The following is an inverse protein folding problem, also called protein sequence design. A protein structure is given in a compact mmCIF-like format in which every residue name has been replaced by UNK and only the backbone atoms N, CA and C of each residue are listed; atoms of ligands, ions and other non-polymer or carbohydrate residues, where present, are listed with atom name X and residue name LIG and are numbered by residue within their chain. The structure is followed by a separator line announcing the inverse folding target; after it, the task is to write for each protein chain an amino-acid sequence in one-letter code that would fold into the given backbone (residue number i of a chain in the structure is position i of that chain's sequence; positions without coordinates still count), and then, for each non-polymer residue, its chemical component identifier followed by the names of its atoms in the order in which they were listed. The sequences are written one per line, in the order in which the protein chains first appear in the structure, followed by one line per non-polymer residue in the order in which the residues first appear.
data_IF_728188945431
#
_entry.id   IF_728188945431
#
_cell.length_a   1.000
_cell.length_b   1.000
_cell.length_c   1.000
_cell.angle_alpha   90.00
_cell.angle_beta   90.00
_cell.angle_gamma   90.00
#
_symmetry.space_group_name_H-M   'P 1'
#
loop_
_entity.id
_entity.type
_entity.pdbx_description
1 polymer ?
#
# COMPACT_ATOMS: atom_id res chain seq x y z
N UNK A 1 -77.87 5.10 -28.15
CA UNK A 1 -77.39 3.61 -28.67
C UNK A 1 -76.34 2.89 -27.64
N UNK A 2 -76.99 2.55 -26.48
CA UNK A 2 -77.27 1.30 -26.57
C UNK A 2 -76.10 0.15 -25.74
N UNK A 3 -76.04 0.10 -24.83
CA UNK A 3 -76.60 -0.99 -23.88
C UNK A 3 -75.70 -2.32 -24.83
N UNK A 4 -74.83 -3.77 -23.41
CA UNK A 4 -75.47 -3.79 -21.93
C UNK A 4 -74.85 -4.88 -21.74
N UNK A 5 -74.46 -5.31 -20.30
CA UNK A 5 -73.94 -6.32 -19.70
C UNK A 5 -74.91 -6.95 -19.95
N UNK A 6 -74.31 -8.74 -19.66
CA UNK A 6 -74.64 -9.94 -20.22
C UNK A 6 -73.71 -11.05 -20.06
N UNK A 7 -73.63 -11.91 -18.55
CA UNK A 7 -72.96 -13.21 -18.03
C UNK A 7 -73.82 -14.37 -18.70
N UNK A 8 -72.83 -15.67 -19.00
CA UNK A 8 -73.95 -16.43 -19.08
C UNK A 8 -73.58 -17.81 -19.84
N UNK A 9 -73.04 -18.65 -19.93
CA UNK A 9 -73.75 -20.14 -19.39
C UNK A 9 -74.16 -20.45 -20.85
N UNK A 10 -73.20 -22.17 -21.38
CA UNK A 10 -73.75 -23.68 -21.12
C UNK A 10 -72.69 -24.71 -21.50
N UNK A 11 -73.08 -25.54 -21.05
CA UNK A 11 -71.84 -26.61 -21.38
C UNK A 11 -71.84 -27.46 -22.31
N UNK A 12 -70.93 -28.21 -22.97
CA UNK A 12 -71.08 -28.98 -23.81
C UNK A 12 -70.04 -30.16 -23.71
N UNK A 13 -70.37 -31.50 -23.24
CA UNK A 13 -68.99 -32.38 -23.17
C UNK A 13 -68.81 -33.24 -23.82
N UNK A 14 -67.62 -33.90 -23.68
CA UNK A 14 -66.93 -35.17 -23.97
C UNK A 14 -65.81 -35.06 -25.36
N UNK A 15 -64.67 -34.54 -25.36
CA UNK A 15 -64.20 -36.39 -25.79
C UNK A 15 -62.99 -36.88 -25.44
N UNK A 16 -62.78 -37.64 -24.89
CA UNK A 16 -61.49 -38.49 -24.83
C UNK A 16 -60.35 -38.46 -24.55
N UNK A 17 -59.68 -39.45 -23.40
CA UNK A 17 -58.23 -39.77 -23.69
C UNK A 17 -56.94 -39.56 -22.92
N UNK A 18 -57.35 -39.50 -21.79
CA UNK A 18 -55.73 -40.13 -21.26
C UNK A 18 -54.72 -40.53 -22.21
N UNK A 19 -53.68 -39.56 -21.06
CA UNK A 19 -52.64 -40.47 -20.58
C UNK A 19 -51.24 -39.01 -20.37
N UNK A 20 -50.84 -39.75 -19.31
CA UNK A 20 -49.26 -38.98 -19.36
C UNK A 20 -49.53 -38.54 -17.72
N UNK A 21 -49.53 -39.11 -16.54
CA UNK A 21 -49.15 -39.12 -14.95
C UNK A 21 -47.54 -38.81 -15.69
N UNK A 22 -47.12 -37.60 -15.05
CA UNK A 22 -45.63 -37.22 -14.92
C UNK A 22 -45.40 -35.60 -14.70
N UNK A 23 -44.70 -35.92 -13.70
CA UNK A 23 -43.86 -34.37 -13.36
C UNK A 23 -44.03 -33.74 -12.65
N UNK A 24 -44.83 -34.03 -11.21
CA UNK A 24 -45.09 -33.16 -10.20
C UNK A 24 -43.81 -32.30 -9.27
N UNK A 25 -43.14 -33.53 -9.29
CA UNK A 25 -42.28 -33.35 -7.92
C UNK A 25 -40.84 -32.67 -8.55
N UNK A 26 -40.75 -32.74 -9.75
CA UNK A 26 -39.35 -32.62 -10.50
C UNK A 26 -39.48 -30.62 -10.23
N UNK A 27 -41.28 -30.44 -10.54
CA UNK A 27 -41.45 -28.64 -10.54
C UNK A 27 -40.71 -27.99 -9.41
N UNK A 28 -41.66 -28.92 -8.04
CA UNK A 28 -41.29 -28.33 -6.96
C UNK A 28 -39.95 -28.60 -6.26
N UNK A 29 -39.32 -29.54 -6.99
CA UNK A 29 -38.23 -29.73 -6.08
C UNK A 29 -37.14 -28.68 -6.71
N UNK A 30 -37.01 -28.61 -7.78
CA UNK A 30 -36.19 -26.97 -8.48
C UNK A 30 -36.94 -25.48 -8.10
N UNK A 31 -38.10 -25.43 -7.69
CA UNK A 31 -38.89 -24.21 -7.27
C UNK A 31 -37.96 -24.06 -5.75
N UNK A 32 -38.16 -25.38 -4.87
CA UNK A 32 -37.09 -25.69 -3.54
C UNK A 32 -36.15 -24.69 -3.59
N UNK A 33 -35.29 -25.50 -4.49
CA UNK A 33 -33.85 -25.37 -4.85
C UNK A 33 -33.58 -23.84 -4.99
N UNK A 34 -34.30 -23.34 -6.21
CA UNK A 34 -34.48 -21.86 -6.53
C UNK A 34 -34.49 -20.85 -5.39
N UNK A 35 -35.43 -21.18 -4.32
CA UNK A 35 -35.65 -20.71 -3.28
C UNK A 35 -34.96 -20.81 -2.10
N UNK A 36 -34.03 -21.88 -2.43
CA UNK A 36 -33.11 -22.53 -1.00
C UNK A 36 -31.58 -21.44 -1.31
N UNK A 37 -31.40 -21.30 -2.78
CA UNK A 37 -30.31 -20.74 -3.72
C UNK A 37 -30.14 -19.29 -3.72
N UNK A 38 -31.24 -18.37 -3.61
CA UNK A 38 -31.75 -17.19 -3.78
C UNK A 38 -32.11 -16.75 -2.20
N UNK A 39 -32.31 -17.83 -1.06
CA UNK A 39 -32.08 -16.92 0.42
C UNK A 39 -30.88 -17.15 1.04
N UNK A 40 -29.69 -18.22 -0.04
CA UNK A 40 -28.44 -18.71 0.42
C UNK A 40 -27.73 -17.60 -0.24
N UNK A 41 -27.93 -16.83 -1.01
CA UNK A 41 -27.26 -15.90 -1.91
C UNK A 41 -27.94 -14.26 -1.35
N UNK A 42 -28.64 -14.22 -1.03
CA UNK A 42 -29.49 -13.29 0.07
C UNK A 42 -28.66 -13.10 1.55
N UNK A 43 -28.42 -14.12 1.99
CA UNK A 43 -27.94 -14.54 3.42
C UNK A 43 -26.32 -14.15 3.36
N UNK A 44 -25.62 -14.59 2.14
CA UNK A 44 -24.52 -14.14 1.87
C UNK A 44 -23.86 -12.83 1.46
N UNK A 45 -25.35 -11.77 0.74
CA UNK A 45 -25.07 -10.80 0.02
C UNK A 45 -25.12 -9.51 1.41
N UNK A 46 -26.06 -9.81 2.62
CA UNK A 46 -26.27 -9.45 3.58
C UNK A 46 -25.09 -9.93 4.57
N UNK A 47 -23.93 -10.36 4.14
CA UNK A 47 -22.98 -10.82 5.26
C UNK A 47 -22.61 -9.69 5.75
N UNK A 48 -21.74 -9.38 7.16
CA UNK A 48 -20.92 -8.08 7.18
C UNK A 48 -19.51 -8.83 6.38
N UNK A 49 -19.23 -9.69 5.83
CA UNK A 49 -17.93 -9.62 5.49
C UNK A 49 -18.30 -9.37 3.66
N UNK A 50 -19.19 -9.74 3.39
CA UNK A 50 -19.56 -9.22 1.82
C UNK A 50 -19.99 -7.74 1.66
N UNK A 51 -20.53 -6.89 3.18
CA UNK A 51 -20.73 -5.49 3.15
C UNK A 51 -19.65 -4.76 3.34
N UNK A 52 -18.41 -5.14 4.14
CA UNK A 52 -17.46 -5.05 3.91
C UNK A 52 -16.64 -4.86 2.74
N UNK A 53 -16.45 -5.69 1.56
CA UNK A 53 -15.60 -5.93 0.45
C UNK A 53 -16.35 -4.98 -0.55
N UNK A 54 -17.58 -4.92 -0.69
CA UNK A 54 -18.23 -4.20 -1.62
C UNK A 54 -18.78 -3.42 -1.44
N UNK A 55 -18.47 -1.79 -2.22
CA UNK A 55 -18.95 -0.77 -1.78
C UNK A 55 -20.16 -0.53 -2.15
N UNK A 56 -20.94 0.15 -1.18
CA UNK A 56 -22.55 0.72 -1.00
C UNK A 56 -22.82 1.58 -2.67
N UNK A 57 -23.77 0.91 -3.44
CA UNK A 57 -23.72 1.57 -4.98
C UNK A 57 -22.65 0.98 -5.62
N UNK A 58 -22.42 -0.12 -5.51
CA UNK A 58 -21.91 -1.24 -6.97
C UNK A 58 -22.57 -2.12 -7.32
N UNK A 59 -22.39 -2.15 -8.65
CA UNK A 59 -23.36 -2.89 -9.25
C UNK A 59 -23.80 -4.03 -8.68
N UNK A 60 -23.57 -4.50 -7.88
CA UNK A 60 -23.80 -5.85 -6.78
C UNK A 60 -24.49 -5.66 -5.41
N UNK A 61 -24.93 -4.33 -5.36
CA UNK A 61 -26.16 -4.09 -4.08
C UNK A 61 -26.84 -2.52 -5.02
N UNK A 62 -28.07 -3.05 -5.04
CA UNK A 62 -28.99 -2.15 -5.65
C UNK A 62 -29.67 -1.33 -4.12
N UNK A 63 -30.14 -0.30 -4.44
CA UNK A 63 -31.08 0.23 -3.41
C UNK A 63 -30.25 1.57 -2.35
N UNK A 64 -28.90 1.75 -2.74
CA UNK A 64 -27.95 2.62 -2.07
C UNK A 64 -28.75 4.45 -2.55
N UNK A 65 -29.17 5.17 -1.66
CA UNK A 65 -28.79 6.87 -1.87
C UNK A 65 -27.67 7.32 -1.70
N UNK A 66 -26.98 7.45 -2.96
CA UNK A 66 -25.81 8.54 -3.17
C UNK A 66 -25.78 9.94 -2.56
N UNK A 67 -26.12 10.06 -1.32
CA UNK A 67 -25.84 11.43 -0.69
C UNK A 67 -24.52 11.27 0.00
N UNK A 68 -24.11 12.78 0.17
CA UNK A 68 -22.74 12.81 1.19
C UNK A 68 -22.30 12.56 2.11
N UNK A 69 -23.86 12.56 3.15
CA UNK A 69 -23.69 12.01 4.49
C UNK A 69 -23.65 10.71 4.85
N UNK A 70 -23.97 9.87 3.15
CA UNK A 70 -24.23 8.28 3.33
C UNK A 70 -22.80 7.90 2.91
N UNK A 71 -22.45 8.34 1.93
CA UNK A 71 -21.04 8.20 1.87
C UNK A 71 -19.59 8.18 2.43
N UNK A 72 -19.74 9.24 3.66
CA UNK A 72 -19.37 9.53 4.99
C UNK A 72 -19.58 8.21 6.11
N UNK A 73 -20.78 8.33 6.47
CA UNK A 73 -20.68 6.74 7.45
C UNK A 73 -20.62 5.52 6.74
N UNK A 74 -20.59 5.27 5.65
CA UNK A 74 -19.95 3.96 4.96
C UNK A 74 -18.14 3.85 5.24
N UNK A 75 -17.73 4.80 5.15
CA UNK A 75 -16.23 5.29 5.41
C UNK A 75 -15.67 5.13 6.70
N UNK A 76 -16.89 5.48 7.68
CA UNK A 76 -16.08 5.65 9.19
C UNK A 76 -16.40 4.06 9.92
N UNK A 77 -17.71 3.06 9.09
CA UNK A 77 -18.05 1.72 9.66
C UNK A 77 -16.88 1.08 8.83
N UNK A 78 -15.77 1.19 7.59
CA UNK A 78 -15.14 0.34 7.47
C UNK A 78 -13.42 0.31 7.50
N UNK A 79 -13.12 -0.15 7.54
CA UNK A 79 -11.36 -0.09 8.06
C UNK A 79 -10.63 0.29 6.83
N UNK A 80 -11.19 -0.62 5.34
CA UNK A 80 -10.84 -0.67 4.30
C UNK A 80 -11.04 0.65 3.99
N UNK A 81 -12.11 1.23 4.00
CA UNK A 81 -13.04 2.29 3.22
C UNK A 81 -12.45 3.72 3.55
N UNK A 82 -11.73 3.47 5.23
CA UNK A 82 -10.80 4.74 5.99
C UNK A 82 -9.47 5.50 5.18
N UNK A 83 -8.84 4.46 4.38
CA UNK A 83 -7.77 4.22 3.58
C UNK A 83 -8.22 5.65 2.35
N UNK A 84 -9.12 4.92 1.55
CA UNK A 84 -9.60 6.12 0.44
C UNK A 84 -10.10 7.50 0.65
N UNK A 85 -9.77 8.45 0.35
CA UNK A 85 -10.88 9.50 0.40
C UNK A 85 -11.80 9.76 0.35
N UNK A 86 -12.78 10.49 0.61
CA UNK A 86 -14.05 10.74 0.23
C UNK A 86 -14.51 11.77 -0.94
N UNK A 87 -13.04 13.08 -0.66
CA UNK A 87 -13.21 13.88 -1.68
C UNK A 87 -11.76 14.44 -1.71
N UNK A 88 -11.60 14.20 -3.15
CA UNK A 88 -9.75 15.22 -3.66
C UNK A 88 -10.08 16.36 -4.08
N UNK A 89 -9.74 17.89 -3.53
CA UNK A 89 -9.93 19.10 -3.93
C UNK A 89 -9.73 19.03 -5.54
N UNK A 90 -10.08 19.42 -6.79
CA UNK A 90 -9.56 19.52 -7.84
C UNK A 90 -7.88 19.81 -7.93
N UNK A 91 -7.48 20.89 -7.50
CA UNK A 91 -6.15 21.72 -6.96
C UNK A 91 -5.51 20.66 -6.99
N UNK A 92 -5.22 19.70 -5.66
CA UNK A 92 -4.88 18.49 -5.18
C UNK A 92 -4.32 17.60 -5.82
N UNK A 93 -5.16 17.58 -7.23
CA UNK A 93 -4.55 16.47 -8.32
C UNK A 93 -3.82 17.33 -9.74
N UNK A 94 -3.90 18.80 -9.70
CA UNK A 94 -3.45 19.24 -10.80
C UNK A 94 -1.72 18.92 -10.28
N UNK A 95 -0.96 18.11 -11.40
CA UNK A 95 0.62 17.92 -11.56
C UNK A 95 1.09 18.78 -11.67
N UNK A 96 0.82 20.16 -12.10
CA UNK A 96 1.43 21.25 -11.99
C UNK A 96 1.50 21.80 -10.27
N UNK A 97 1.00 21.96 -9.70
CA UNK A 97 0.85 22.27 -8.25
C UNK A 97 1.73 21.04 -7.60
N UNK A 98 1.46 20.16 -7.04
CA UNK A 98 1.89 18.90 -6.59
C UNK A 98 2.41 17.90 -6.93
N UNK A 99 2.99 18.11 -8.29
CA UNK A 99 3.59 17.23 -9.33
C UNK A 99 3.67 15.47 -8.22
N UNK A 100 2.54 15.50 -7.70
CA UNK A 100 2.45 14.35 -7.14
C UNK A 100 3.20 13.89 -6.30
N UNK A 101 4.60 15.03 -5.57
CA UNK A 101 6.05 14.18 -5.15
C UNK A 101 5.95 13.15 -4.02
N UNK A 102 4.76 13.62 -3.17
CA UNK A 102 4.89 12.44 -1.40
C UNK A 102 4.23 11.50 -2.43
N UNK A 103 3.09 10.78 -3.45
CA UNK A 103 2.81 9.97 -4.00
C UNK A 103 4.26 9.13 -4.87
N UNK A 104 4.50 9.79 -5.64
CA UNK A 104 6.17 9.55 -6.23
C UNK A 104 7.03 8.52 -5.04
N UNK A 105 7.63 8.86 -3.64
CA UNK A 105 8.33 8.72 -2.97
C UNK A 105 7.49 7.25 -2.29
N UNK A 106 5.90 7.28 -2.28
CA UNK A 106 5.18 6.13 -1.72
C UNK A 106 5.80 4.86 -2.56
N UNK A 107 5.66 5.22 -3.90
CA UNK A 107 5.34 4.51 -5.24
C UNK A 107 6.74 3.96 -5.31
N UNK A 108 8.07 4.61 -5.17
CA UNK A 108 9.50 4.42 -4.91
C UNK A 108 9.91 3.31 -3.83
N UNK A 109 9.61 3.76 -2.68
CA UNK A 109 9.56 2.92 -1.31
C UNK A 109 8.58 1.59 -1.83
N UNK A 110 7.64 1.58 -2.62
CA UNK A 110 7.11 0.39 -2.95
C UNK A 110 8.24 -0.63 -3.68
N UNK A 111 8.70 0.29 -5.05
CA UNK A 111 9.41 -0.22 -5.94
C UNK A 111 10.61 -0.76 -5.42
N UNK A 112 11.00 0.22 -4.47
CA UNK A 112 12.08 -0.50 -3.51
C UNK A 112 11.88 -1.37 -2.57
N UNK A 113 11.07 -1.82 -2.06
CA UNK A 113 10.35 -2.86 -0.90
C UNK A 113 9.86 -4.28 -1.71
N UNK A 114 10.00 -4.24 -2.87
CA UNK A 114 9.77 -5.11 -3.87
C UNK A 114 11.02 -5.65 -4.36
N UNK A 115 11.42 -4.84 -5.20
CA UNK A 115 13.00 -5.33 -5.52
C UNK A 115 13.66 -5.68 -4.64
N UNK A 116 14.26 -4.83 -3.30
CA UNK A 116 14.73 -5.45 -2.17
C UNK A 116 14.69 -6.79 -2.22
N UNK A 117 13.41 -7.03 -1.80
CA UNK A 117 13.18 -8.49 -1.29
C UNK A 117 13.31 -9.23 -2.32
N UNK A 118 12.97 -9.38 -3.42
CA UNK A 118 13.94 -10.16 -4.79
C UNK A 118 15.64 -10.43 -4.78
N UNK A 119 16.19 -9.08 -4.43
CA UNK A 119 17.65 -9.06 -4.40
C UNK A 119 18.22 -9.68 -3.43
N UNK A 120 17.25 -10.11 -1.73
CA UNK A 120 17.52 -11.20 -0.87
C UNK A 120 17.57 -12.44 -1.07
N UNK A 121 17.19 -13.26 -1.76
CA UNK A 121 16.83 -14.51 -1.90
C UNK A 121 18.70 -14.43 -2.46
N UNK A 122 19.10 -13.88 -3.33
CA UNK A 122 20.62 -13.81 -3.63
C UNK A 122 22.05 -13.38 -3.12
N UNK A 123 21.42 -12.73 -2.12
CA UNK A 123 22.48 -12.39 -1.19
C UNK A 123 22.65 -12.79 0.11
N UNK A 124 24.25 -12.85 0.54
CA UNK A 124 24.18 -13.71 1.56
C UNK A 124 25.24 -12.38 2.38
N UNK A 125 24.53 -11.92 3.53
CA UNK A 125 25.65 -10.79 3.99
C UNK A 125 26.88 -11.08 5.05
N UNK A 126 27.79 -11.68 4.08
CA UNK A 126 29.00 -12.36 4.67
C UNK A 126 30.06 -11.54 4.00
N UNK A 127 30.96 -11.49 4.51
CA UNK A 127 32.38 -10.74 4.52
C UNK A 127 33.30 -11.12 3.07
N UNK A 128 33.32 -12.59 2.87
CA UNK A 128 34.07 -13.63 1.74
C UNK A 128 32.99 -13.56 0.69
N UNK A 129 31.51 -13.42 0.55
CA UNK A 129 30.86 -13.67 -0.84
C UNK A 129 30.05 -12.63 -1.00
N UNK A 130 30.07 -11.58 -0.26
CA UNK A 130 29.07 -10.78 -0.46
C UNK A 130 29.19 -9.73 -1.97
N UNK A 131 30.85 -9.52 -2.09
CA UNK A 131 31.05 -9.49 -3.41
C UNK A 131 30.85 -10.26 -4.61
N UNK A 132 31.25 -11.94 -4.09
CA UNK A 132 31.17 -12.65 -5.06
C UNK A 132 29.66 -12.71 -5.85
N UNK A 133 28.63 -12.54 -4.37
CA UNK A 133 27.11 -13.15 -4.67
C UNK A 133 26.65 -11.84 -5.40
N UNK A 134 27.29 -10.32 -5.08
CA UNK A 134 26.54 -9.47 -5.98
C UNK A 134 27.04 -9.47 -7.70
N UNK A 135 28.40 -10.33 -8.17
CA UNK A 135 28.58 -10.66 -9.85
C UNK A 135 27.93 -11.51 -9.76
N UNK A 136 27.56 -12.88 -9.49
CA UNK A 136 26.65 -13.83 -9.72
C UNK A 136 25.43 -13.20 -10.18
N UNK A 137 24.58 -12.29 -8.98
CA UNK A 137 23.36 -11.60 -9.47
C UNK A 137 23.76 -10.92 -10.62
N UNK A 138 24.77 -10.41 -11.10
CA UNK A 138 24.57 -9.29 -12.68
C UNK A 138 24.95 -10.52 -13.82
N UNK A 139 25.23 -11.37 -13.48
CA UNK A 139 26.01 -12.30 -14.78
C UNK A 139 25.14 -13.67 -14.85
N UNK A 140 24.95 -14.59 -13.62
CA UNK A 140 23.97 -15.94 -13.77
C UNK A 140 22.91 -15.44 -13.54
N UNK A 141 22.27 -14.64 -13.23
CA UNK A 141 20.66 -14.27 -12.66
C UNK A 141 19.77 -13.98 -13.35
N UNK A 142 18.53 -14.40 -13.98
CA UNK A 142 17.76 -14.06 -14.78
C UNK A 142 17.08 -12.70 -14.28
N UNK A 143 17.47 -11.38 -14.96
CA UNK A 143 16.86 -10.48 -14.69
C UNK A 143 17.74 -9.54 -13.49
N UNK A 144 18.59 -10.17 -13.34
CA UNK A 144 19.28 -9.72 -11.81
C UNK A 144 20.28 -8.63 -11.78
N UNK A 145 21.12 -8.50 -12.79
CA UNK A 145 20.95 -7.14 -13.31
C UNK A 145 20.22 -6.22 -13.42
N UNK A 146 19.39 -6.30 -14.00
CA UNK A 146 17.95 -5.25 -14.06
C UNK A 146 17.43 -4.80 -12.95
N UNK A 147 17.09 -5.90 -11.85
CA UNK A 147 16.27 -5.68 -10.67
C UNK A 147 17.19 -4.89 -9.59
N UNK A 148 18.52 -5.10 -9.69
CA UNK A 148 19.66 -4.35 -9.23
C UNK A 148 19.68 -2.81 -9.20
N UNK A 149 19.73 -2.98 -10.76
CA UNK A 149 19.86 -1.32 -11.47
C UNK A 149 18.73 -0.57 -11.31
N UNK A 150 17.16 -1.29 -11.05
CA UNK A 150 16.06 -0.60 -10.21
C UNK A 150 16.04 -0.32 -9.25
N UNK A 151 16.50 -1.03 -8.25
CA UNK A 151 16.59 -0.87 -6.71
C UNK A 151 17.93 0.40 -6.41
N UNK A 152 18.89 0.62 -7.07
CA UNK A 152 19.61 1.76 -7.24
C UNK A 152 19.18 2.68 -7.80
N UNK A 153 18.68 2.45 -8.89
CA UNK A 153 18.17 3.99 -9.53
C UNK A 153 16.83 4.55 -8.56
N UNK A 154 15.98 4.00 -8.25
CA UNK A 154 14.97 4.09 -7.83
C UNK A 154 15.13 4.75 -6.08
N UNK A 155 16.22 4.05 -5.18
CA UNK A 155 17.07 4.66 -4.46
C UNK A 155 17.39 5.77 -4.77
N UNK A 156 18.06 6.33 -5.85
CA UNK A 156 18.34 7.37 -6.34
C UNK A 156 16.87 8.65 -6.39
N UNK A 157 16.20 8.17 -6.90
CA UNK A 157 14.93 8.73 -7.54
C UNK A 157 13.80 8.98 -6.06
N UNK A 158 13.90 8.34 -4.88
CA UNK A 158 13.42 8.32 -3.92
C UNK A 158 13.68 9.45 -2.69
N UNK A 159 15.51 9.45 -3.21
CA UNK A 159 15.89 10.54 -2.18
C UNK A 159 15.41 12.03 -3.29
N UNK A 160 15.85 12.32 -4.16
CA UNK A 160 15.37 13.33 -4.81
C UNK A 160 14.14 13.18 -5.05
N UNK A 161 12.92 12.62 -5.07
CA UNK A 161 11.59 12.71 -4.97
C UNK A 161 10.86 13.12 -3.39
N UNK A 162 11.56 13.10 -2.47
CA UNK A 162 11.72 13.27 -0.65
C UNK A 162 11.93 14.84 -0.67
N UNK A 163 13.73 14.77 -1.22
CA UNK A 163 13.84 16.31 -1.16
C UNK A 163 13.33 17.67 -2.57
N UNK A 164 12.42 17.26 -2.97
CA UNK A 164 12.16 17.85 -3.90
C UNK A 164 10.00 18.13 -3.23
N UNK A 165 10.04 17.04 -3.04
CA UNK A 165 8.53 17.16 -1.83
C UNK A 165 8.53 17.50 -1.08
N UNK A 166 10.11 18.24 0.11
CA UNK A 166 10.50 18.93 1.12
C UNK A 166 10.47 20.35 0.73
N UNK A 167 10.80 20.75 0.03
CA UNK A 167 10.97 21.62 -1.16
C UNK A 167 9.72 22.55 -0.91
N UNK A 168 9.27 21.59 -2.19
CA UNK A 168 7.98 21.98 -2.33
C UNK A 168 6.70 22.55 -1.29
N UNK A 169 6.91 21.70 -0.02
CA UNK A 169 6.05 21.78 1.07
C UNK A 169 6.87 22.99 1.94
N UNK A 170 7.67 23.75 1.43
CA UNK A 170 8.48 24.78 2.17
C UNK A 170 8.42 26.23 1.38
N UNK A 171 8.21 26.48 0.08
CA UNK A 171 7.84 27.03 -1.07
C UNK A 171 6.42 27.56 -0.67
N UNK A 172 5.38 26.36 -0.79
CA UNK A 172 3.80 26.64 -0.29
C UNK A 172 3.82 26.97 0.95
N UNK A 173 4.72 26.97 2.24
CA UNK A 173 4.62 27.58 3.22
C UNK A 173 2.97 26.41 3.80
N UNK A 174 3.00 25.11 3.43
CA UNK A 174 2.55 23.88 3.76
C UNK A 174 2.95 23.19 5.05
N UNK A 175 3.68 23.60 5.59
CA UNK A 175 4.17 23.45 7.10
C UNK A 175 3.28 24.27 8.46
N UNK A 176 2.67 25.47 7.81
CA UNK A 176 1.91 26.36 8.63
C UNK A 176 0.99 25.57 9.46
N UNK A 177 0.95 26.38 10.49
CA UNK A 177 -0.36 25.90 11.43
C UNK A 177 -1.82 25.65 10.69
N UNK A 178 -2.17 24.36 10.64
CA UNK A 178 -2.34 23.21 11.78
C UNK A 178 -1.29 22.05 11.51
N UNK A 179 -0.93 21.88 10.48
CA UNK A 179 -0.09 21.19 9.86
C UNK A 179 1.52 21.06 10.31
N UNK A 180 1.96 21.68 11.33
CA UNK A 180 3.60 21.91 12.08
C UNK A 180 3.94 20.04 12.17
N UNK A 181 3.37 19.73 13.22
CA UNK A 181 3.02 18.12 13.58
C UNK A 181 3.65 17.13 12.47
N UNK A 182 2.80 17.29 11.27
CA UNK A 182 3.52 16.57 10.06
C UNK A 182 4.51 17.14 9.38
N UNK A 183 4.67 18.16 9.12
CA UNK A 183 6.19 18.49 9.11
C UNK A 183 7.44 18.15 9.65
N UNK A 184 7.31 18.09 10.96
CA UNK A 184 8.55 17.74 11.59
C UNK A 184 8.45 15.71 11.24
N UNK A 185 7.42 15.08 11.62
CA UNK A 185 7.37 13.60 10.99
C UNK A 185 8.03 13.94 9.60
N UNK A 186 7.78 14.61 8.38
CA UNK A 186 8.49 14.76 7.12
C UNK A 186 9.74 14.91 7.61
N UNK A 187 10.44 15.82 8.41
CA UNK A 187 12.30 15.64 8.76
C UNK A 187 12.48 14.44 9.03
N UNK A 188 11.69 14.31 10.23
CA UNK A 188 11.83 12.65 10.27
C UNK A 188 12.21 11.62 9.49
N UNK A 189 11.29 11.84 8.52
CA UNK A 189 10.92 10.45 7.01
C UNK A 189 12.25 10.76 6.10
N UNK A 190 12.84 11.88 5.76
CA UNK A 190 13.56 12.55 5.12
C UNK A 190 14.76 12.18 5.68
N UNK A 191 15.34 12.03 7.22
CA UNK A 191 16.52 11.51 8.02
C UNK A 191 16.84 10.04 7.63
N UNK A 192 15.55 9.10 7.83
CA UNK A 192 15.51 7.80 7.90
C UNK A 192 15.71 7.98 6.17
N UNK A 193 15.09 8.22 4.90
CA UNK A 193 15.30 7.72 3.94
C UNK A 193 16.93 8.04 3.52
N UNK A 194 17.34 9.19 4.44
CA UNK A 194 19.39 9.14 4.01
C UNK A 194 20.07 7.84 4.88
N UNK A 195 19.04 7.93 5.46
CA UNK A 195 20.22 6.31 6.35
C UNK A 195 19.55 4.90 5.40
N UNK A 196 18.36 5.28 5.06
CA UNK A 196 18.22 4.06 4.54
C UNK A 196 18.88 3.94 3.25
N UNK A 197 19.65 5.09 2.11
CA UNK A 197 19.64 5.12 1.17
C UNK A 197 21.57 4.73 1.83
N UNK A 198 22.18 5.42 2.88
CA UNK A 198 23.69 5.34 2.72
C UNK A 198 23.89 3.74 3.51
N UNK A 199 22.82 2.49 4.28
CA UNK A 199 22.84 1.49 5.30
C UNK A 199 23.30 0.80 3.22
N UNK A 200 22.10 0.90 2.38
CA UNK A 200 22.21 0.53 0.97
C UNK A 200 23.32 -0.08 0.50
N UNK A 201 24.12 1.44 0.07
CA UNK A 201 24.92 1.58 -0.19
C UNK A 201 26.60 0.78 0.63
N UNK A 202 26.34 0.05 1.61
CA UNK A 202 27.29 -0.40 2.45
C UNK A 202 27.21 -2.16 1.70
N UNK A 203 26.36 -2.47 0.72
CA UNK A 203 25.70 -4.22 1.30
C UNK A 203 26.66 -4.60 -0.18
N UNK A 204 26.87 -3.94 -1.44
CA UNK A 204 27.97 -4.42 -2.04
C UNK A 204 29.38 -4.91 -1.62
N UNK A 205 29.75 -4.36 -0.28
CA UNK A 205 30.87 -4.70 0.26
C UNK A 205 32.20 -4.49 -0.41
N UNK A 206 32.24 -3.69 -1.43
CA UNK A 206 33.09 -2.99 -2.51
C UNK A 206 34.31 -2.25 -1.58
N UNK A 207 35.37 -1.35 -1.93
CA UNK A 207 36.46 -0.71 -1.35
C UNK A 207 35.76 0.46 -1.17
N UNK A 208 34.79 1.12 -2.05
CA UNK A 208 34.04 2.36 -1.55
C UNK A 208 32.75 1.71 -0.61
N UNK A 209 32.30 1.02 -0.69
CA UNK A 209 31.42 0.82 1.07
C UNK A 209 32.40 0.65 2.12
N UNK A 210 33.67 -0.09 2.29
CA UNK A 210 34.56 0.24 3.31
C UNK A 210 35.21 1.53 3.57
N UNK A 211 35.31 2.06 2.92
CA UNK A 211 35.73 3.57 2.92
C UNK A 211 34.18 4.61 3.89
N UNK A 212 33.75 3.80 3.09
CA UNK A 212 31.64 4.71 3.49
C UNK A 212 31.77 4.23 4.87
N UNK A 213 31.81 3.13 5.47
CA UNK A 213 31.64 2.53 6.70
C UNK A 213 33.14 3.35 7.70
N UNK A 214 34.01 3.07 7.36
CA UNK A 214 35.16 3.51 7.61
C UNK A 214 34.72 5.39 8.45
N UNK A 215 34.77 6.18 7.14
CA UNK A 215 34.36 7.26 7.19
C UNK A 215 33.07 7.52 8.69
N UNK A 216 32.19 6.53 8.07
CA UNK A 216 30.53 6.94 8.95
C UNK A 216 30.82 6.34 10.34
N UNK A 217 31.39 5.84 10.78
CA UNK A 217 31.62 4.82 12.19
C UNK A 217 32.18 6.05 12.73
N UNK A 218 33.80 6.19 12.26
CA UNK A 218 34.40 7.40 12.88
C UNK A 218 33.88 8.49 12.72
N UNK A 219 32.72 9.38 12.30
CA UNK A 219 32.21 10.16 12.66
C UNK A 219 30.81 10.20 13.75
N UNK A 220 30.54 9.15 13.67
CA UNK A 220 29.59 8.63 15.37
C UNK A 220 30.70 8.43 16.15
N UNK A 221 31.56 8.30 16.17
CA UNK A 221 32.91 8.31 17.27
C UNK A 221 32.93 9.38 17.81
N UNK A 222 32.78 10.42 17.51
CA UNK A 222 32.84 11.66 18.08
C UNK A 222 31.76 12.26 18.34
N UNK A 223 30.47 11.28 18.60
CA UNK A 223 29.51 11.73 19.55
C UNK A 223 30.10 12.10 20.98
N UNK A 224 30.11 13.37 21.47
CA UNK A 224 29.96 13.41 23.10
C UNK A 224 29.53 12.43 24.45
N UNK A 225 30.07 11.90 24.87
CA UNK A 225 29.40 10.59 26.07
C UNK A 225 29.80 9.06 25.59
N UNK A 226 28.90 9.48 24.27
CA UNK A 226 28.51 7.74 24.56
C UNK A 226 29.04 6.85 22.72
N UNK A 227 30.47 8.31 21.88
CA UNK A 227 30.57 7.41 20.84
C UNK A 227 31.77 6.14 20.95
N UNK A 228 32.02 6.35 21.77
CA UNK A 228 32.88 4.97 21.41
C UNK A 228 31.82 3.68 21.54
N UNK A 229 31.22 3.71 22.74
CA UNK A 229 29.35 2.45 22.60
C UNK A 229 28.95 2.61 20.95
N UNK A 230 28.82 3.52 20.88
CA UNK A 230 27.83 3.51 19.63
C UNK A 230 28.75 3.28 18.31
N UNK A 231 30.06 3.70 17.86
CA UNK A 231 30.57 3.00 17.25
C UNK A 231 30.69 1.64 17.32
N UNK A 232 30.68 0.85 18.80
CA UNK A 232 31.13 -0.79 19.35
C UNK A 232 30.40 -1.12 18.85
N UNK A 233 28.74 -1.10 18.99
CA UNK A 233 27.38 -1.48 18.50
C UNK A 233 27.10 -1.03 16.95
N UNK A 234 27.49 -0.38 16.21
CA UNK A 234 27.44 -0.45 14.87
C UNK A 234 28.20 -0.94 14.51
N UNK A 235 29.70 -1.45 14.38
CA UNK A 235 31.01 -2.69 13.85
C UNK A 235 30.56 -3.98 14.43
N UNK A 236 30.06 -3.75 15.36
CA UNK A 236 29.83 -5.49 16.66
C UNK A 236 31.33 -5.61 17.05
N UNK A 237 32.76 -4.84 16.87
CA UNK A 237 34.03 -5.65 16.96
C UNK A 237 34.87 -4.65 16.83
N UNK A 238 36.01 -4.68 17.43
CA UNK A 238 36.90 -3.13 17.23
C UNK A 238 37.43 -2.58 15.79
N UNK A 239 37.04 -3.74 14.70
CA UNK A 239 37.89 -3.58 13.34
C UNK A 239 36.21 -4.19 12.77
N UNK A 240 36.57 -3.86 11.69
CA UNK A 240 35.52 -3.83 10.41
C UNK A 240 35.61 -5.22 9.81
N UNK A 241 34.58 -5.87 9.76
CA UNK A 241 34.45 -7.71 9.61
C UNK A 241 33.18 -8.18 9.50
N UNK A 242 32.90 -9.62 9.41
CA UNK A 242 31.49 -10.02 9.05
C UNK A 242 30.31 -9.50 9.91
N UNK A 243 30.36 -9.56 11.18
CA UNK A 243 29.55 -8.91 12.04
C UNK A 243 29.13 -7.27 11.60
N UNK A 244 29.56 -6.22 11.13
CA UNK A 244 30.10 -4.85 11.05
C UNK A 244 28.96 -5.41 9.39
N UNK A 245 28.95 -6.11 8.65
CA UNK A 245 28.19 -6.09 7.60
C UNK A 245 26.72 -6.85 7.93
N UNK A 246 26.73 -8.06 8.49
CA UNK A 246 25.07 -8.33 8.86
C UNK A 246 24.89 -7.30 9.98
N UNK A 247 24.88 -6.59 11.14
CA UNK A 247 24.39 -5.02 11.58
C UNK A 247 24.36 -3.97 10.51
N UNK A 248 24.79 -4.08 9.82
CA UNK A 248 24.13 -2.90 8.15
C UNK A 248 23.19 -3.29 7.22
N UNK A 249 23.15 -4.84 7.20
CA UNK A 249 22.09 -5.79 6.47
C UNK A 249 20.60 -5.53 7.23
N UNK A 250 20.93 -6.08 8.61
CA UNK A 250 19.68 -5.62 9.09
C UNK A 250 18.61 -4.64 9.38
N UNK A 251 19.94 -3.68 9.71
CA UNK A 251 19.43 -2.33 9.74
C UNK A 251 18.83 -1.72 8.70
N UNK A 252 19.52 -1.91 7.42
CA UNK A 252 18.91 -1.91 6.14
C UNK A 252 17.31 -2.62 5.62
N UNK A 253 17.35 -3.97 5.57
CA UNK A 253 16.73 -4.73 5.13
C UNK A 253 15.22 -4.49 6.53
N UNK A 254 15.11 -4.92 7.96
CA UNK A 254 14.39 -4.75 8.78
C UNK A 254 14.24 -3.32 9.68
N UNK A 255 15.30 -2.94 10.24
CA UNK A 255 14.81 -1.87 10.86
C UNK A 255 14.54 -0.93 10.58
N UNK A 256 15.13 -0.16 9.14
CA UNK A 256 14.71 1.24 8.49
C UNK A 256 13.67 0.77 8.05
N UNK A 257 13.50 0.10 7.34
CA UNK A 257 12.12 -0.02 6.14
C UNK A 257 10.54 0.23 7.47
N UNK A 258 11.38 -1.23 8.40
CA UNK A 258 9.63 -0.93 9.41
C UNK A 258 9.38 0.06 10.34
N UNK A 259 10.96 1.23 10.63
CA UNK A 259 9.93 2.15 11.19
C UNK A 259 9.51 3.19 10.41
N UNK A 260 10.05 3.41 8.76
CA UNK A 260 9.92 4.04 7.90
C UNK A 260 8.68 3.93 7.66
N UNK A 261 8.03 2.42 7.71
CA UNK A 261 6.19 2.56 7.34
C UNK A 261 5.48 2.68 8.45
N UNK A 262 6.09 3.08 9.67
CA UNK A 262 5.18 3.39 11.17
C UNK A 262 4.80 4.86 10.80
N UNK A 263 6.29 5.71 10.53
CA UNK A 263 6.14 7.01 10.70
C UNK A 263 5.22 7.40 9.12
N UNK A 264 5.25 6.69 7.67
CA UNK A 264 4.65 7.12 6.61
C UNK A 264 3.19 6.74 6.64
N UNK A 265 2.52 5.72 8.04
CA UNK A 265 0.84 5.64 8.43
C UNK A 265 0.95 6.75 9.11
N UNK A 266 1.78 7.20 9.97
CA UNK A 266 0.94 8.68 10.74
C UNK A 266 0.92 9.55 9.89
N UNK A 267 2.18 9.71 8.82
CA UNK A 267 2.12 10.90 7.83
C UNK A 267 0.89 10.64 7.26
N UNK A 268 0.54 9.69 6.80
CA UNK A 268 -0.95 10.09 5.96
C UNK A 268 -1.92 9.89 6.59
N UNK A 269 -1.86 9.69 7.62
CA UNK A 269 -3.21 9.88 8.51
C UNK A 269 -3.72 11.11 9.21
N UNK A 270 -1.97 12.16 9.36
CA UNK A 270 -1.96 13.33 9.78
C UNK A 270 -2.62 14.08 8.35
N UNK A 271 -1.80 13.70 7.71
CA UNK A 271 -2.19 14.32 6.14
C UNK A 271 -4.20 14.42 6.09
N UNK A 272 -4.55 13.52 6.08
CA UNK A 272 -6.09 13.25 5.80
C UNK A 272 -6.90 14.05 7.15
N UNK A 273 -6.75 14.16 8.60
CA UNK A 273 -6.67 14.76 9.39
C UNK A 273 -6.86 15.96 9.19
N UNK A 274 -5.82 16.78 8.72
CA UNK A 274 -6.23 18.42 8.60
C UNK A 274 -6.74 18.78 7.25
N UNK A 275 -7.02 17.97 7.13
CA UNK A 275 -8.00 18.30 5.53
C UNK A 275 -7.56 17.95 4.18
N UNK A 276 -6.51 17.63 4.17
CA UNK A 276 -5.69 17.29 2.59
C UNK A 276 -4.90 17.99 2.56
N UNK A 277 -4.30 18.25 1.31
CA UNK A 277 -3.43 18.77 0.34
C UNK A 277 -3.66 20.31 0.99
N UNK A 278 -2.89 21.57 1.33
CA UNK A 278 -3.11 22.69 1.03
C UNK A 278 -2.99 23.35 0.02
N UNK A 279 -4.41 24.50 -0.15
CA UNK A 279 -4.79 25.23 -1.46
C UNK A 279 -3.45 26.04 -1.93
N UNK A 280 -3.38 26.02 -2.88
CA UNK A 280 -3.10 27.84 -3.68
C UNK A 280 -3.02 28.61 -2.33
N UNK A 281 -1.40 29.54 -2.43
CA UNK A 281 -1.92 30.80 -1.71
C UNK A 281 -2.84 31.76 -2.71
#
# INVERSE_FOLDING_TARGET
MAKGNGNGSSNGSANGSSNGSANGNGSKSRARVGAVLEKTDEKIRGSQAWLAIFRPGSVYRRGYTDSPRNRSYVIMNNVLYHLHPVKVKRHAVKVSYTLCLGGLSFFLFMLLTVTGIFLMFFYRPTATSAWSDIQTLETAVAFGSLVRNMHRWAAHLMVLAVFLHMCRVFYHGAYKSPREFNWVIGVILLTLTLLLSFTGYLLPWDQLALWAVTVGTNMMGYTPVFGGSVKYVLLGSKEIGNDTLLRWYVLHVLLFPFVIVIFMAIHFWRVRKDGGISGPL
#
